data_IF_482821726312
#
_entry.id   IF_482821726312
#
_cell.length_a   1.000
_cell.length_b   1.000
_cell.length_c   1.000
_cell.angle_alpha   90.00
_cell.angle_beta   90.00
_cell.angle_gamma   90.00
#
_symmetry.space_group_name_H-M   'P 1'
#
loop_
_entity.id
_entity.type
_entity.pdbx_description
1 polymer ?
#
# COMPACT_ATOMS: atom_id res chain seq x y z
N UNK A 1 -11.60 46.48 23.87
CA UNK A 1 -9.79 45.72 23.30
C UNK A 1 -9.90 44.40 24.27
N UNK A 2 -9.93 43.25 24.10
CA UNK A 2 -8.89 43.08 22.61
C UNK A 2 -9.63 41.83 21.78
N UNK A 3 -9.60 41.70 20.39
CA UNK A 3 -9.85 41.03 19.86
C UNK A 3 -8.85 39.82 19.00
N UNK A 4 -7.84 39.77 19.68
CA UNK A 4 -6.47 38.69 18.89
C UNK A 4 -7.30 37.16 18.19
N UNK A 5 -7.69 37.68 16.64
CA UNK A 5 -8.02 36.49 15.95
C UNK A 5 -6.88 36.04 15.64
N UNK A 6 -6.27 35.09 15.99
CA UNK A 6 -5.02 34.12 15.49
C UNK A 6 -5.31 33.48 14.39
N UNK A 7 -5.11 34.29 13.21
CA UNK A 7 -5.18 33.68 11.52
C UNK A 7 -4.38 32.62 11.78
N UNK A 8 -4.96 31.73 11.89
CA UNK A 8 -4.22 30.42 11.53
C UNK A 8 -4.02 30.40 9.92
N UNK A 9 -2.37 30.87 9.96
CA UNK A 9 -2.10 30.19 8.55
C UNK A 9 -2.20 29.21 8.00
N UNK A 10 -2.98 29.22 6.63
CA UNK A 10 -2.73 27.77 6.42
C UNK A 10 -1.75 27.10 5.92
N UNK A 11 -1.45 25.84 6.12
CA UNK A 11 -0.13 25.52 6.05
C UNK A 11 0.09 25.44 4.26
N UNK A 12 1.49 25.61 4.26
CA UNK A 12 1.64 26.31 3.05
C UNK A 12 2.88 24.67 2.42
N UNK A 13 2.42 24.23 1.61
CA UNK A 13 3.11 22.99 0.53
C UNK A 13 4.45 23.75 0.05
N UNK A 14 5.54 23.17 0.19
CA UNK A 14 6.91 23.71 -0.23
C UNK A 14 6.93 23.34 -1.75
N UNK A 15 7.31 24.12 -2.29
CA UNK A 15 7.50 24.64 -4.27
C UNK A 15 7.83 23.84 -4.63
N UNK A 16 8.60 22.50 -4.31
CA UNK A 16 8.15 21.30 -4.77
C UNK A 16 7.29 20.45 -4.83
N UNK A 17 6.72 20.29 -3.91
CA UNK A 17 5.24 19.52 -4.01
C UNK A 17 4.17 20.43 -4.53
N UNK A 18 4.10 21.66 -4.14
CA UNK A 18 2.87 22.42 -5.02
C UNK A 18 3.33 22.11 -6.71
N UNK A 19 4.48 22.33 -7.08
CA UNK A 19 5.05 21.96 -8.64
C UNK A 19 4.71 20.43 -8.96
N UNK A 20 4.88 19.46 -8.33
CA UNK A 20 4.68 18.22 -8.31
C UNK A 20 3.36 17.99 -8.08
N UNK A 21 2.67 18.27 -7.51
CA UNK A 21 1.28 18.34 -7.39
C UNK A 21 0.68 18.83 -8.50
N UNK A 22 0.87 20.07 -9.11
CA UNK A 22 0.19 20.67 -10.37
C UNK A 22 0.63 20.33 -11.45
N UNK A 23 1.48 19.77 -11.71
CA UNK A 23 2.30 18.85 -12.83
C UNK A 23 1.73 17.60 -12.88
N UNK A 24 1.42 16.65 -11.75
CA UNK A 24 0.65 15.72 -11.87
C UNK A 24 -1.17 16.01 -12.22
N UNK A 25 -1.91 17.10 -11.83
CA UNK A 25 -2.52 16.93 -12.43
C UNK A 25 -2.47 17.41 -14.15
N UNK A 26 -2.28 17.36 -14.42
CA UNK A 26 -2.12 17.40 -16.02
C UNK A 26 -2.33 16.32 -16.21
N UNK A 27 -2.13 15.53 -15.80
CA UNK A 27 -1.77 13.56 -16.34
C UNK A 27 -3.29 12.86 -15.95
N UNK A 28 -4.15 13.53 -15.18
CA UNK A 28 -5.23 13.04 -15.13
C UNK A 28 -6.25 13.68 -16.03
N UNK A 29 -7.51 12.37 -15.82
CA UNK A 29 -8.66 12.92 -16.42
C UNK A 29 -9.27 14.13 -15.62
N UNK A 30 -10.23 14.49 -16.39
CA UNK A 30 -10.95 15.93 -15.51
C UNK A 30 -11.94 14.95 -14.25
N UNK A 31 -11.51 14.39 -14.38
CA UNK A 31 -12.97 13.86 -12.87
C UNK A 31 -11.89 13.57 -11.73
N UNK A 32 -11.13 12.84 -11.95
CA UNK A 32 -10.02 12.30 -10.93
C UNK A 32 -9.24 13.66 -10.69
N UNK A 33 -8.73 15.00 -11.33
CA UNK A 33 -8.07 15.94 -11.54
C UNK A 33 -8.93 17.05 -10.49
N UNK A 34 -10.20 17.07 -10.75
CA UNK A 34 -11.31 17.77 -9.99
C UNK A 34 -11.20 17.10 -8.59
N UNK A 35 -11.33 16.08 -7.63
CA UNK A 35 -11.58 15.13 -7.04
C UNK A 35 -9.72 15.63 -6.36
N UNK A 36 -8.66 15.38 -6.76
CA UNK A 36 -7.68 15.50 -6.29
C UNK A 36 -7.32 17.41 -5.70
N UNK A 37 -7.48 18.31 -6.53
CA UNK A 37 -7.76 19.16 -6.55
C UNK A 37 -8.28 19.67 -5.22
N UNK A 38 -9.57 19.71 -4.82
CA UNK A 38 -10.36 19.64 -3.62
C UNK A 38 -9.72 19.06 -2.64
N UNK A 39 -9.23 18.26 -2.87
CA UNK A 39 -8.34 17.57 -1.62
C UNK A 39 -6.62 18.44 -0.90
N UNK A 40 -6.54 18.50 -2.00
CA UNK A 40 -5.08 19.74 -1.88
C UNK A 40 -5.89 21.28 -1.11
N UNK A 41 -6.58 21.85 -1.46
CA UNK A 41 -7.43 22.81 -0.98
C UNK A 41 -7.72 22.74 0.59
N UNK A 42 -8.27 21.28 0.65
CA UNK A 42 -8.65 20.45 2.07
C UNK A 42 -7.70 20.55 3.17
N UNK A 43 -6.49 20.47 2.80
CA UNK A 43 -5.25 20.31 3.69
C UNK A 43 -5.21 21.80 4.78
N UNK A 44 -5.03 21.16 6.16
CA UNK A 44 -4.92 21.98 6.87
C UNK A 44 -3.59 21.80 7.68
N UNK A 45 -3.09 20.57 7.57
CA UNK A 45 -1.62 20.23 8.54
C UNK A 45 -0.63 19.70 7.75
N UNK A 46 0.27 20.02 7.61
CA UNK A 46 1.05 19.02 6.78
C UNK A 46 2.41 18.64 7.83
N UNK A 47 2.75 17.77 7.80
CA UNK A 47 3.50 16.92 9.09
C UNK A 47 4.78 16.60 7.66
N UNK A 48 6.27 17.06 7.74
CA UNK A 48 7.30 16.23 7.07
C UNK A 48 8.24 15.83 7.82
N UNK A 49 8.06 14.79 7.76
CA UNK A 49 9.34 13.94 8.19
C UNK A 49 10.83 14.34 7.29
N UNK A 50 11.60 14.38 8.16
CA UNK A 50 13.12 14.86 8.15
C UNK A 50 14.14 13.67 7.28
N UNK A 51 13.50 12.02 8.18
CA UNK A 51 14.79 11.63 7.95
C UNK A 51 14.07 10.63 6.25
N UNK A 52 12.87 10.58 6.02
CA UNK A 52 12.61 9.36 5.34
C UNK A 52 12.04 10.67 3.59
N UNK A 53 11.97 11.63 4.03
CA UNK A 53 11.71 12.39 2.79
C UNK A 53 10.00 12.53 2.84
N UNK A 54 9.29 11.90 3.49
CA UNK A 54 7.92 11.60 3.74
C UNK A 54 6.99 13.05 4.23
N UNK A 55 6.13 13.70 3.00
CA UNK A 55 5.30 14.67 3.52
C UNK A 55 3.62 14.28 3.72
N UNK A 56 3.47 14.49 4.77
CA UNK A 56 2.01 13.62 5.11
C UNK A 56 1.11 14.82 5.25
N UNK A 57 0.11 14.74 4.30
CA UNK A 57 -0.99 15.77 4.50
C UNK A 57 -2.18 15.37 5.29
N UNK A 58 -2.67 16.19 6.26
CA UNK A 58 -3.64 16.00 7.09
C UNK A 58 -4.68 16.69 6.63
N UNK A 59 -5.95 16.59 6.84
CA UNK A 59 -7.27 17.04 6.37
C UNK A 59 -7.85 17.49 7.74
N UNK A 60 -8.81 18.34 8.02
CA UNK A 60 -9.88 18.33 9.15
C UNK A 60 -10.83 17.37 8.89
N UNK A 61 -11.66 16.86 10.28
CA UNK A 61 -12.78 16.05 9.91
C UNK A 61 -13.51 17.02 10.02
N UNK A 62 -13.53 18.46 10.05
CA UNK A 62 -15.06 19.07 9.80
C UNK A 62 -15.15 19.57 8.09
N UNK A 63 -14.19 19.47 7.47
CA UNK A 63 -14.15 19.78 6.11
C UNK A 63 -13.32 17.95 5.58
N UNK A 64 -14.00 17.84 5.38
CA UNK A 64 -13.67 16.09 4.33
C UNK A 64 -13.81 16.80 3.18
N UNK A 65 -12.17 16.28 2.39
CA UNK A 65 -13.12 16.86 0.70
C UNK A 65 -13.64 15.37 0.08
N UNK A 66 -13.54 15.59 -1.42
CA UNK A 66 -14.28 14.63 -1.87
C UNK A 66 -13.19 13.22 -1.92
N UNK A 67 -13.48 12.33 -1.77
CA UNK A 67 -12.88 11.04 -1.79
C UNK A 67 -12.60 10.35 -3.49
N UNK A 68 -11.91 9.56 -3.83
CA UNK A 68 -11.79 9.11 -4.60
C UNK A 68 -12.43 7.61 -4.94
N UNK A 69 -13.09 6.97 -5.23
CA UNK A 69 -13.95 5.96 -5.12
C UNK A 69 -13.39 5.07 -4.94
N UNK A 70 -11.95 4.77 -5.04
CA UNK A 70 -11.10 3.66 -4.92
C UNK A 70 -10.65 4.57 -3.32
N UNK A 71 -11.65 3.59 -2.50
CA UNK A 71 -10.98 4.03 -0.87
C UNK A 71 -10.58 2.96 -0.12
N UNK A 72 -9.48 2.10 -0.93
CA UNK A 72 -8.27 1.26 0.00
C UNK A 72 -7.56 1.77 1.24
N UNK A 73 -8.06 1.04 2.24
CA UNK A 73 -7.15 1.53 3.26
C UNK A 73 -5.88 2.50 3.23
N UNK A 74 -5.10 2.12 2.00
CA UNK A 74 -3.74 2.11 1.78
C UNK A 74 -3.55 2.04 0.24
N UNK A 75 -3.10 2.87 -0.40
CA UNK A 75 -2.69 2.61 -2.18
C UNK A 75 -1.66 3.40 -2.38
N UNK A 76 -0.68 2.77 -3.11
CA UNK A 76 0.25 3.30 -4.20
C UNK A 76 -0.31 3.80 -4.81
N UNK A 77 -0.76 5.00 -5.28
CA UNK A 77 -1.25 5.93 -6.34
C UNK A 77 -0.31 5.77 -7.63
N UNK A 78 0.23 6.50 -7.55
CA UNK A 78 1.31 6.58 -8.57
C UNK A 78 3.25 7.13 -8.00
N UNK A 79 3.57 6.66 -9.33
CA UNK A 79 4.99 7.41 -8.92
C UNK A 79 5.48 7.88 -10.06
N UNK A 80 5.50 9.50 -9.43
CA UNK A 80 6.14 10.71 -10.40
C UNK A 80 7.68 10.55 -10.48
N UNK A 81 8.54 9.98 -11.65
CA UNK A 81 9.57 10.72 -12.09
C UNK A 81 9.96 12.14 -12.47
N UNK A 82 10.96 12.61 -12.17
CA UNK A 82 10.87 14.07 -12.33
C UNK A 82 12.51 14.63 -12.24
N UNK A 83 12.56 15.58 -12.87
CA UNK A 83 13.75 15.95 -12.51
C UNK A 83 13.78 17.69 -11.96
N UNK A 84 14.59 18.46 -11.51
CA UNK A 84 14.87 19.42 -11.20
C UNK A 84 16.22 20.14 -11.27
N UNK A 85 16.57 21.42 -11.74
CA UNK A 85 18.08 21.55 -11.67
C UNK A 85 18.84 21.98 -11.05
N UNK A 86 18.60 21.61 -9.72
CA UNK A 86 19.76 21.29 -8.55
C UNK A 86 20.41 19.98 -8.57
N UNK A 87 19.88 19.02 -9.60
CA UNK A 87 19.89 17.32 -9.58
C UNK A 87 20.06 17.12 -10.59
N UNK A 88 21.03 16.28 -11.10
CA UNK A 88 21.81 15.70 -12.50
C UNK A 88 20.95 14.49 -12.46
N UNK A 89 20.22 13.85 -11.67
CA UNK A 89 19.71 12.16 -11.54
C UNK A 89 18.21 12.42 -11.50
N UNK A 90 17.72 11.19 -12.07
CA UNK A 90 16.28 10.92 -12.32
C UNK A 90 16.17 10.81 -11.08
N UNK A 91 14.66 11.83 -10.01
CA UNK A 91 14.61 11.28 -9.45
C UNK A 91 12.52 10.44 -9.19
N UNK A 92 12.46 9.98 -7.83
CA UNK A 92 10.95 9.68 -8.18
C UNK A 92 10.30 10.18 -6.54
N UNK A 93 9.08 10.28 -6.79
CA UNK A 93 8.38 10.73 -5.61
C UNK A 93 7.10 9.89 -5.82
N UNK A 94 6.70 8.86 -5.17
CA UNK A 94 5.83 8.15 -4.57
C UNK A 94 4.53 8.88 -3.70
N UNK A 95 3.74 8.50 -4.19
CA UNK A 95 2.07 9.24 -3.73
C UNK A 95 0.95 8.40 -3.05
N UNK A 96 0.91 8.08 -2.06
CA UNK A 96 -0.01 7.50 -1.17
C UNK A 96 -1.45 7.57 -0.93
N UNK A 97 -2.40 6.82 -1.11
CA UNK A 97 -3.58 7.21 -1.04
C UNK A 97 -3.89 6.44 0.53
N UNK A 98 -4.97 7.48 1.05
CA UNK A 98 -5.84 6.38 3.01
C UNK A 98 -6.83 6.62 2.34
N UNK A 99 -7.85 5.52 2.16
CA UNK A 99 -8.80 5.50 2.12
C UNK A 99 -9.99 6.42 0.80
N UNK A 100 -9.10 6.92 -0.12
CA UNK A 100 -9.33 7.59 -1.25
C UNK A 100 -9.22 8.93 -1.19
N UNK A 101 -8.27 8.91 -0.17
CA UNK A 101 -7.94 10.49 0.64
C UNK A 101 -5.96 10.32 -0.07
N UNK A 102 -5.75 11.59 -0.56
CA UNK A 102 -4.23 12.01 -0.73
C UNK A 102 -3.83 11.90 0.38
N UNK A 103 -2.54 10.84 1.00
CA UNK A 103 -2.10 11.72 2.07
C UNK A 103 -0.71 11.76 2.46
N UNK A 104 0.40 11.08 1.56
CA UNK A 104 1.75 10.64 1.63
C UNK A 104 2.39 11.32 0.22
N UNK A 105 3.14 12.10 0.47
CA UNK A 105 4.53 12.65 -0.69
C UNK A 105 5.66 11.77 -0.16
N UNK A 106 6.27 11.25 -0.68
CA UNK A 106 7.73 9.99 -0.27
C UNK A 106 8.26 10.44 -1.46
N UNK A 107 9.45 11.24 -1.19
CA UNK A 107 10.14 11.77 -2.08
C UNK A 107 11.82 10.94 -1.69
N UNK A 108 11.83 10.61 -0.39
CA UNK A 108 13.32 9.95 -0.18
C UNK A 108 14.39 10.87 0.59
N UNK A 109 15.16 10.41 1.17
CA UNK A 109 16.44 11.40 1.96
C UNK A 109 16.68 12.81 0.59
N UNK A 110 16.63 12.41 -0.05
CA UNK A 110 16.81 14.25 -1.55
C UNK A 110 16.00 15.09 -0.73
N UNK A 111 14.91 15.36 -0.63
CA UNK A 111 13.74 15.60 -0.03
C UNK A 111 13.95 16.93 0.08
N UNK A 112 15.08 16.88 1.11
CA UNK A 112 15.70 18.49 1.87
C UNK A 112 16.60 19.27 1.08
N UNK A 113 17.25 18.42 0.25
CA UNK A 113 18.20 19.54 -0.75
C UNK A 113 17.23 20.16 -1.68
N UNK A 114 16.13 19.71 -2.60
CA UNK A 114 15.28 19.93 -3.64
C UNK A 114 13.88 20.44 -2.62
N UNK A 115 13.53 20.79 -1.65
CA UNK A 115 11.99 21.36 -1.63
C UNK A 115 11.93 22.67 -1.89
N UNK A 116 13.00 23.12 -2.05
CA UNK A 116 12.66 24.79 -2.30
C UNK A 116 12.52 25.04 -3.68
N UNK A 117 13.37 23.87 -4.38
CA UNK A 117 12.61 23.95 -6.27
C UNK A 117 11.24 24.07 -6.42
N UNK A 118 11.18 25.32 -7.00
CA UNK A 118 9.66 25.14 -8.05
C UNK A 118 9.55 24.58 -9.72
N UNK A 119 11.01 24.75 -10.19
CA UNK A 119 11.40 24.27 -11.77
C UNK A 119 11.27 22.77 -11.55
N UNK A 120 10.20 22.25 -11.45
CA UNK A 120 9.97 20.39 -11.78
C UNK A 120 9.50 20.08 -13.45
N UNK A 121 10.23 19.18 -13.64
CA UNK A 121 10.02 18.47 -15.22
C UNK A 121 9.65 17.46 -14.61
N UNK A 122 8.32 16.53 -15.26
CA UNK A 122 7.75 15.32 -15.21
C UNK A 122 8.46 14.80 -16.23
N UNK A 123 8.83 13.81 -16.21
CA UNK A 123 9.70 12.59 -17.17
C UNK A 123 8.30 11.88 -17.95
N UNK A 124 7.70 11.61 -16.70
CA UNK A 124 6.82 10.27 -16.41
C UNK A 124 6.01 10.44 -15.59
N UNK A 125 4.67 9.55 -15.71
CA UNK A 125 3.96 9.13 -13.95
C UNK A 125 3.25 7.84 -14.29
N UNK A 126 3.53 6.93 -13.28
CA UNK A 126 3.16 5.08 -13.58
C UNK A 126 1.95 5.76 -12.30
N UNK A 127 1.38 4.92 -12.89
CA UNK A 127 -0.34 4.71 -12.21
C UNK A 127 -0.14 3.59 -11.65
N UNK A 128 -0.14 3.00 -10.34
CA UNK A 128 -0.40 1.30 -10.34
C UNK A 128 -1.79 1.23 -9.48
N UNK A 129 -3.17 2.13 -9.56
CA UNK A 129 -4.24 1.58 -9.02
C UNK A 129 -5.01 2.69 -9.99
N UNK A 130 -6.04 2.49 -10.52
CA UNK A 130 -7.34 3.08 -11.17
C UNK A 130 -7.98 3.67 -9.82
N UNK A 131 -7.66 4.94 -9.42
CA UNK A 131 -8.64 5.54 -8.22
C UNK A 131 -10.38 5.70 -8.92
N UNK A 132 -10.88 5.89 -9.80
CA UNK A 132 -11.97 5.75 -10.21
C UNK A 132 -12.83 4.89 -10.14
N UNK A 133 -12.35 3.27 -10.04
CA UNK A 133 -12.33 2.30 -10.43
C UNK A 133 -12.67 2.08 -8.61
N UNK A 134 -14.26 2.13 -7.79
CA UNK A 134 -14.63 1.66 -6.32
C UNK A 134 -13.85 0.06 -6.14
N UNK A 135 -13.03 0.25 -4.89
CA UNK A 135 -13.13 -0.87 -4.16
C UNK A 135 -14.15 -1.56 -4.37
N UNK A 136 -14.45 -3.21 -4.96
CA UNK A 136 -15.57 -3.50 -4.44
C UNK A 136 -15.10 -3.78 -2.55
N UNK A 137 -16.27 -3.24 -1.97
CA UNK A 137 -16.14 -4.11 -0.93
C UNK A 137 -16.56 -5.09 -1.48
N UNK A 138 -15.47 -6.77 -0.85
CA UNK A 138 -15.65 -7.53 -1.82
C UNK A 138 -17.53 -7.86 -1.09
N UNK A 139 -17.94 -7.96 -1.79
CA UNK A 139 -19.40 -8.50 -1.57
C UNK A 139 -18.81 -10.13 -1.22
N UNK A 140 -19.04 -10.66 0.42
CA UNK A 140 -19.05 -12.19 0.28
C UNK A 140 -18.98 -12.94 -0.96
N UNK A 141 -18.47 -12.97 -1.78
CA UNK A 141 -18.20 -13.86 -2.76
C UNK A 141 -19.24 -14.35 -2.67
N UNK A 142 -20.09 -14.43 -3.87
CA UNK A 142 -21.33 -15.53 -3.84
C UNK A 142 -20.39 -17.16 -4.20
N UNK A 143 -19.92 -17.51 -3.50
CA UNK A 143 -19.51 -18.81 -3.87
C UNK A 143 -20.59 -19.22 -3.84
N UNK A 144 -21.11 -20.01 -4.53
CA UNK A 144 -22.73 -21.46 -4.21
C UNK A 144 -21.62 -22.20 -3.23
N UNK A 145 -22.91 -22.27 -1.75
CA UNK A 145 -22.76 -23.33 -0.97
C UNK A 145 -22.28 -24.53 -1.47
N UNK A 146 -21.26 -25.20 -1.56
CA UNK A 146 -20.41 -26.07 -2.11
C UNK A 146 -19.24 -25.79 -2.89
N UNK A 147 -18.68 -24.96 -3.45
CA UNK A 147 -18.05 -24.54 -4.25
C UNK A 147 -16.42 -24.12 -2.93
N UNK A 148 -17.08 -23.58 -1.67
CA UNK A 148 -16.40 -22.91 -0.64
C UNK A 148 -15.93 -24.24 -0.32
N UNK A 149 -16.66 -25.14 0.10
CA UNK A 149 -16.12 -26.12 0.73
C UNK A 149 -15.31 -27.22 0.03
N UNK A 150 -15.46 -26.74 -0.97
CA UNK A 150 -14.49 -28.51 -2.18
C UNK A 150 -13.08 -27.13 -2.05
N UNK A 151 -13.14 -26.00 -2.16
CA UNK A 151 -11.64 -24.68 -1.96
C UNK A 151 -11.33 -25.26 -0.25
N UNK A 152 -11.68 -25.08 0.23
CA UNK A 152 -11.21 -25.34 1.44
C UNK A 152 -10.32 -27.12 1.62
N UNK A 153 -11.03 -28.01 1.12
CA UNK A 153 -10.78 -29.61 1.51
C UNK A 153 -9.07 -29.28 0.32
N UNK A 154 -9.28 -28.17 -0.58
CA UNK A 154 -7.83 -28.37 -1.79
C UNK A 154 -6.32 -27.56 -0.74
N UNK A 155 -6.94 -26.69 0.24
CA UNK A 155 -5.88 -26.06 1.41
C UNK A 155 -4.86 -27.09 2.11
N UNK A 156 -3.48 -26.09 1.64
CA UNK A 156 -2.52 -27.29 2.42
C UNK A 156 -2.95 -27.48 3.59
N UNK A 157 -2.40 -28.97 4.26
CA UNK A 157 -2.27 -29.03 4.97
C UNK A 157 -1.89 -28.09 6.44
N UNK A 158 -0.96 -27.62 6.35
CA UNK A 158 -0.91 -26.55 7.64
C UNK A 158 -1.82 -25.33 7.50
N UNK A 159 -2.43 -25.42 6.55
CA UNK A 159 -3.42 -24.58 6.41
C UNK A 159 -5.08 -24.60 7.19
N UNK A 160 -4.76 -25.75 7.08
CA UNK A 160 -5.76 -26.65 7.25
C UNK A 160 -5.68 -26.74 8.83
N UNK A 161 -4.49 -27.24 9.19
CA UNK A 161 -4.46 -26.84 11.14
C UNK A 161 -4.04 -26.00 11.42
N UNK A 162 -4.28 -24.75 10.77
CA UNK A 162 -4.17 -23.66 11.28
C UNK A 162 -5.72 -22.84 11.33
N UNK A 163 -6.58 -23.81 10.29
CA UNK A 163 -7.96 -23.35 10.08
C UNK A 163 -8.47 -24.05 11.15
N UNK A 164 -7.95 -25.03 11.81
CA UNK A 164 -8.72 -25.53 13.06
C UNK A 164 -8.68 -24.51 14.84
N UNK A 165 -7.02 -23.67 14.52
CA UNK A 165 -7.45 -22.69 15.52
C UNK A 165 -7.81 -21.44 15.47
N UNK A 166 -8.14 -21.06 13.83
CA UNK A 166 -8.50 -20.09 13.36
C UNK A 166 -9.31 -19.96 12.62
N UNK A 167 -10.51 -19.42 12.20
CA UNK A 167 -11.50 -19.62 11.40
C UNK A 167 -11.09 -18.81 9.98
N UNK A 168 -11.38 -19.97 9.24
CA UNK A 168 -10.93 -19.58 8.00
C UNK A 168 -11.87 -19.35 6.59
N UNK A 169 -12.37 -17.83 6.28
CA UNK A 169 -13.26 -17.65 5.85
C UNK A 169 -12.74 -17.20 4.50
N UNK A 170 -13.75 -17.29 3.38
CA UNK A 170 -13.62 -16.46 2.00
C UNK A 170 -12.56 -17.03 1.14
N UNK A 171 -12.34 -18.13 0.58
CA UNK A 171 -11.03 -18.72 0.15
C UNK A 171 -11.55 -18.18 -1.13
N UNK A 172 -10.62 -17.78 -2.05
CA UNK A 172 -10.73 -16.82 -3.44
C UNK A 172 -10.37 -18.07 -4.28
N UNK A 173 -10.74 -18.68 -5.78
CA UNK A 173 -10.55 -19.63 -6.08
C UNK A 173 -8.91 -19.34 -6.76
N UNK A 174 -8.49 -20.69 -6.71
CA UNK A 174 -6.50 -20.28 -7.39
C UNK A 174 -7.02 -19.57 -8.94
N UNK A 175 -5.61 -18.96 -9.43
CA UNK A 175 -5.68 -18.28 -10.76
C UNK A 175 -5.24 -19.33 -11.59
N UNK A 176 -5.77 -19.33 -13.16
CA UNK A 176 -5.50 -20.11 -13.97
C UNK A 176 -4.33 -20.40 -13.86
N UNK A 177 -3.05 -21.35 -14.39
CA UNK A 177 -1.71 -21.39 -14.62
C UNK A 177 -0.94 -20.48 -14.94
N UNK A 178 -1.93 -19.51 -16.30
CA UNK A 178 -1.04 -18.65 -16.78
C UNK A 178 -0.74 -17.28 -16.45
N UNK A 179 -2.51 -17.17 -15.85
CA UNK A 179 -2.11 -15.96 -14.74
C UNK A 179 -1.46 -15.91 -13.64
N UNK A 180 -1.07 -17.08 -12.86
CA UNK A 180 -0.65 -17.26 -11.69
C UNK A 180 1.31 -17.22 -12.03
N UNK A 181 1.76 -17.48 -13.13
CA UNK A 181 3.13 -17.40 -14.46
C UNK A 181 3.27 -16.04 -14.55
N UNK A 182 2.27 -15.37 -14.98
CA UNK A 182 2.49 -14.08 -15.47
C UNK A 182 2.68 -13.34 -13.75
N UNK A 183 1.90 -13.31 -13.00
CA UNK A 183 2.14 -12.80 -11.62
C UNK A 183 3.44 -12.72 -11.12
N UNK A 184 3.70 -13.89 -11.14
CA UNK A 184 4.90 -14.89 -10.30
C UNK A 184 6.38 -14.37 -10.59
N UNK A 185 6.55 -14.02 -12.25
CA UNK A 185 7.48 -12.97 -13.27
C UNK A 185 7.46 -11.45 -12.88
N UNK A 186 5.99 -10.80 -12.43
CA UNK A 186 6.44 -9.82 -12.31
C UNK A 186 6.57 -9.22 -10.66
N UNK A 187 6.43 -10.62 -9.03
CA UNK A 187 6.86 -10.06 -8.23
C UNK A 187 8.65 -10.83 -8.26
N UNK A 188 9.71 -9.77 -8.15
CA UNK A 188 10.93 -9.93 -8.67
C UNK A 188 11.50 -10.45 -7.39
N UNK A 189 10.91 -11.06 -6.68
CA UNK A 189 11.18 -11.56 -5.12
C UNK A 189 11.42 -13.20 -5.02
N UNK A 190 12.22 -13.62 -4.37
CA UNK A 190 11.54 -15.60 -3.89
C UNK A 190 10.37 -15.40 -3.12
N UNK A 191 9.47 -16.10 -3.37
CA UNK A 191 9.24 -16.57 -2.39
C UNK A 191 8.60 -17.98 -1.69
N UNK A 192 8.50 -18.09 -0.52
CA UNK A 192 8.98 -19.64 0.14
C UNK A 192 7.93 -20.79 -0.32
N UNK A 193 8.31 -21.57 -0.25
CA UNK A 193 7.44 -22.98 -0.89
C UNK A 193 6.62 -23.31 -0.38
N UNK A 194 6.31 -23.05 1.07
CA UNK A 194 4.72 -23.08 1.58
C UNK A 194 3.70 -22.41 1.24
N UNK A 195 4.02 -20.74 0.60
CA UNK A 195 3.31 -20.10 -0.04
C UNK A 195 3.03 -20.09 -1.21
N UNK A 196 4.29 -20.38 -2.39
CA UNK A 196 3.83 -21.59 -3.69
C UNK A 196 2.83 -22.23 -3.77
N UNK A 197 3.15 -23.15 -2.80
CA UNK A 197 1.83 -24.33 -3.01
C UNK A 197 0.53 -24.03 -2.16
N UNK A 198 0.03 -23.14 -0.99
CA UNK A 198 -0.83 -22.42 -1.19
C UNK A 198 -1.60 -21.42 -2.24
N UNK A 199 -0.80 -20.85 -3.30
CA UNK A 199 -1.18 -20.38 -4.66
C UNK A 199 -1.76 -21.10 -5.73
N UNK A 200 -1.10 -22.49 -5.07
CA UNK A 200 -1.89 -23.80 -6.19
C UNK A 200 -3.31 -23.83 -5.74
N UNK A 201 -3.85 -23.47 -5.07
CA UNK A 201 -4.79 -24.04 -4.12
C UNK A 201 -6.19 -23.10 -4.25
N UNK A 202 -5.19 -21.55 -3.89
CA UNK A 202 -6.55 -19.74 -3.73
C UNK A 202 -5.61 -19.32 -4.05
N UNK A 203 -6.50 -17.97 -4.61
CA UNK A 203 -5.80 -16.88 -4.85
C UNK A 203 -5.85 -16.17 -3.43
N UNK A 204 -5.62 -16.64 -2.03
CA UNK A 204 -5.96 -15.68 -1.54
C UNK A 204 -6.92 -16.07 -0.42
N UNK A 205 -7.33 -15.55 0.79
CA UNK A 205 -8.50 -16.21 1.63
C UNK A 205 -7.89 -15.05 2.76
N UNK A 206 -9.26 -15.02 3.49
CA UNK A 206 -9.20 -14.55 5.33
C UNK A 206 -9.28 -15.64 6.07
N UNK A 207 -8.45 -14.92 7.51
CA UNK A 207 -8.33 -16.05 8.80
C UNK A 207 -8.56 -15.21 9.92
N UNK A 208 -9.15 -15.38 10.73
CA UNK A 208 -10.15 -14.53 11.41
C UNK A 208 -9.95 -13.01 11.21
N UNK A 209 -9.20 -12.62 11.79
CA UNK A 209 -9.32 -10.72 11.45
C UNK A 209 -7.89 -10.40 10.13
N UNK A 210 -7.21 -11.34 9.86
CA UNK A 210 -5.72 -11.30 9.28
C UNK A 210 -6.75 -11.69 7.68
N UNK A 211 -5.91 -11.06 6.85
CA UNK A 211 -5.97 -11.43 5.28
C UNK A 211 -4.86 -12.21 4.54
N UNK A 212 -4.84 -12.81 3.95
CA UNK A 212 -3.63 -13.85 3.12
C UNK A 212 -3.89 -13.55 1.57
N UNK A 213 -2.69 -12.26 1.43
CA UNK A 213 -2.91 -11.80 -0.38
C UNK A 213 -2.46 -13.22 -0.83
N UNK A 214 -3.47 -13.23 -2.50
CA UNK A 214 -3.25 -13.91 -3.35
C UNK A 214 -2.38 -13.02 -4.22
N UNK A 215 -1.58 -13.97 -5.53
CA UNK A 215 -1.16 -13.25 -6.37
C UNK A 215 -1.52 -11.54 -7.18
N UNK A 216 -2.86 -11.89 -7.29
CA UNK A 216 -3.52 -10.65 -7.53
C UNK A 216 -3.41 -9.68 -6.84
N UNK A 217 -3.85 -9.52 -5.80
CA UNK A 217 -3.37 -8.50 -4.93
C UNK A 217 -2.43 -8.12 -4.07
N UNK A 218 -1.28 -8.85 -4.46
CA UNK A 218 0.13 -8.68 -3.99
C UNK A 218 0.72 -7.31 -3.93
N UNK A 219 0.63 -6.25 -2.74
CA UNK A 219 1.43 -4.64 -2.95
C UNK A 219 2.60 -4.73 -2.14
N UNK A 220 3.26 -3.88 -2.71
CA UNK A 220 4.42 -3.26 -2.17
C UNK A 220 4.27 -2.29 -1.02
N UNK A 221 5.04 -2.52 -0.17
CA UNK A 221 5.69 -1.33 0.82
C UNK A 221 7.29 -0.58 1.12
N UNK A 222 7.60 0.48 1.59
CA UNK A 222 8.60 0.64 1.14
C UNK A 222 9.37 1.19 2.75
N UNK A 223 10.46 0.34 3.11
CA UNK A 223 11.08 0.43 4.25
C UNK A 223 12.52 1.13 4.09
N UNK A 224 13.34 1.50 4.82
CA UNK A 224 14.82 2.09 4.51
C UNK A 224 15.52 0.62 3.93
N UNK A 225 15.45 -0.45 4.63
CA UNK A 225 15.77 -1.45 4.47
C UNK A 225 15.43 -2.08 2.83
N UNK A 226 14.28 -1.64 2.17
CA UNK A 226 13.81 -2.54 0.92
C UNK A 226 12.92 -1.81 0.60
N UNK A 227 12.05 -2.84 -0.37
CA UNK A 227 10.97 -2.85 -0.49
C UNK A 227 10.59 -4.18 -0.93
N UNK A 228 9.17 -4.76 0.07
CA UNK A 228 8.79 -5.56 0.14
C UNK A 228 7.40 -5.99 -0.06
N UNK A 229 7.25 -7.06 -0.59
CA UNK A 229 5.96 -7.43 -1.27
C UNK A 229 5.30 -8.18 -0.61
N UNK A 230 4.04 -7.66 0.09
CA UNK A 230 3.18 -8.41 0.81
C UNK A 230 2.51 -9.64 0.79
N UNK A 231 2.43 -10.27 1.78
CA UNK A 231 1.79 -11.72 1.43
C UNK A 231 0.66 -11.96 2.44
N UNK A 232 0.76 -11.30 3.77
CA UNK A 232 -0.08 -11.03 4.94
C UNK A 232 -0.46 -9.78 5.12
N UNK A 233 -1.87 -9.82 6.00
CA UNK A 233 -1.77 -8.32 6.93
C UNK A 233 -2.66 -8.77 7.87
N UNK A 234 -2.85 -8.30 9.27
CA UNK A 234 -3.49 -7.97 10.19
C UNK A 234 -3.33 -7.22 11.08
N UNK A 235 -4.31 -6.11 11.22
CA UNK A 235 -4.70 -5.26 12.82
C UNK A 235 -3.12 -4.11 12.34
N UNK A 236 -2.64 -3.84 11.33
CA UNK A 236 -1.36 -3.13 11.40
C UNK A 236 0.42 -3.81 10.83
N UNK A 237 -0.02 -4.95 11.43
CA UNK A 237 1.30 -6.23 11.09
C UNK A 237 1.21 -6.54 9.79
N UNK A 238 2.36 -6.79 9.11
CA UNK A 238 2.30 -7.23 7.95
C UNK A 238 3.09 -8.58 7.91
N UNK A 239 3.52 -9.02 6.38
CA UNK A 239 4.02 -10.25 6.19
C UNK A 239 4.90 -9.96 4.93
N UNK A 240 5.96 -10.19 4.54
CA UNK A 240 6.21 -9.50 3.27
C UNK A 240 7.79 -10.48 3.24
N UNK A 241 8.10 -10.71 1.68
CA UNK A 241 9.31 -11.09 1.18
C UNK A 241 10.14 -9.59 0.67
N UNK A 242 11.32 -9.75 0.68
CA UNK A 242 12.24 -8.49 0.26
C UNK A 242 12.18 -8.66 -1.25
N UNK A 243 11.88 -7.78 -2.05
CA UNK A 243 12.27 -7.59 -3.06
C UNK A 243 13.95 -7.56 -3.76
N UNK A 244 14.34 -8.55 -4.54
CA UNK A 244 15.36 -9.02 -4.87
C UNK A 244 16.44 -9.71 -4.54
N UNK A 245 15.84 -9.99 -3.36
CA UNK A 245 16.41 -11.33 -2.35
C UNK A 245 16.14 -12.67 -2.89
N UNK A 246 16.74 -13.43 -2.56
CA UNK A 246 16.85 -14.90 -3.40
C UNK A 246 16.61 -15.96 -2.19
N UNK A 247 16.33 -15.69 -1.10
CA UNK A 247 16.61 -16.79 -0.02
C UNK A 247 15.26 -17.35 0.04
N UNK A 248 14.05 -16.51 -0.06
CA UNK A 248 12.46 -16.56 0.51
C UNK A 248 11.90 -16.51 1.47
N UNK A 249 13.09 -15.78 2.67
CA UNK A 249 12.40 -15.52 3.87
C UNK A 249 11.50 -14.53 4.03
N UNK A 250 10.51 -14.72 4.35
CA UNK A 250 9.19 -13.69 5.09
C UNK A 250 9.61 -13.18 5.89
N UNK A 251 9.39 -11.81 6.40
CA UNK A 251 9.74 -11.10 6.94
C UNK A 251 8.70 -10.38 8.17
N UNK A 252 8.43 -9.83 9.12
CA UNK A 252 7.00 -9.54 9.70
C UNK A 252 7.65 -7.60 10.05
N UNK A 253 6.89 -7.39 9.57
CA UNK A 253 6.95 -5.67 9.18
C UNK A 253 5.46 -5.12 10.50
N UNK A 254 5.35 -3.90 11.20
CA UNK A 254 4.62 -3.45 11.70
C UNK A 254 4.89 -1.55 11.25
N UNK A 255 3.46 -1.55 10.90
CA UNK A 255 3.34 0.06 10.60
C UNK A 255 4.16 1.21 11.40
N UNK A 256 4.22 0.93 12.62
CA UNK A 256 4.84 1.99 13.61
C UNK A 256 6.61 1.22 13.13
N UNK A 257 7.11 0.99 12.84
CA UNK A 257 8.23 0.05 12.86
C UNK A 257 9.16 0.64 10.76
N UNK A 258 10.51 1.40 11.58
CA UNK A 258 10.81 1.33 10.32
C UNK A 258 12.00 -0.13 9.72
N UNK A 259 12.59 -1.47 10.50
CA UNK A 259 12.93 -2.27 10.11
C UNK A 259 11.54 -3.15 10.37
N UNK A 260 11.73 -4.30 9.74
CA UNK A 260 11.68 -5.77 9.96
C UNK A 260 11.74 -6.13 11.58
N UNK A 261 11.01 -6.80 12.19
CA UNK A 261 10.82 -6.98 13.90
C UNK A 261 11.52 -8.39 13.97
N UNK A 262 10.64 -9.39 12.96
CA UNK A 262 11.48 -10.63 12.62
C UNK A 262 11.23 -11.40 11.38
N UNK A 263 12.31 -12.83 11.30
CA UNK A 263 12.23 -13.50 9.73
C UNK A 263 12.18 -14.55 10.01
N UNK A 264 10.97 -15.42 8.86
CA UNK A 264 11.22 -17.17 8.87
C UNK A 264 11.37 -17.51 7.73
N UNK A 265 11.47 -19.00 7.93
CA UNK A 265 11.90 -19.69 6.49
C UNK A 265 10.62 -20.26 6.06
N UNK A 266 9.71 -20.35 6.49
CA UNK A 266 8.08 -20.93 6.08
C UNK A 266 6.86 -19.54 6.35
N UNK A 267 6.29 -19.16 5.15
CA UNK A 267 5.37 -18.81 5.35
C UNK A 267 4.21 -19.15 6.40
N UNK A 268 3.66 -20.28 6.53
CA UNK A 268 3.06 -21.04 7.76
C UNK A 268 3.22 -20.42 9.04
N UNK A 269 4.85 -20.67 9.38
CA UNK A 269 5.14 -19.96 10.52
C UNK A 269 5.27 -18.41 10.98
N UNK A 270 5.40 -17.88 9.67
CA UNK A 270 4.98 -16.14 10.05
C UNK A 270 3.49 -15.95 9.93
N UNK A 271 2.76 -16.46 9.09
CA UNK A 271 1.53 -16.30 9.39
C UNK A 271 0.93 -16.85 11.14
N UNK A 272 1.62 -18.29 11.67
CA UNK A 272 1.17 -18.22 13.15
C UNK A 272 1.35 -17.48 14.01
N UNK A 273 2.65 -17.08 13.65
CA UNK A 273 3.23 -15.47 14.28
C UNK A 273 2.32 -14.59 14.36
N UNK A 274 1.99 -14.20 12.79
CA UNK A 274 1.27 -12.69 13.07
C UNK A 274 -0.53 -13.32 13.56
N UNK A 275 -0.91 -14.51 13.76
CA UNK A 275 -2.59 -14.88 13.96
C UNK A 275 -2.18 -14.74 15.83
N UNK A 276 -1.07 -15.24 16.24
CA UNK A 276 -0.70 -14.63 17.93
C UNK A 276 -0.60 -13.58 18.59
N UNK A 277 -0.09 -12.86 17.83
CA UNK A 277 0.28 -11.37 18.40
C UNK A 277 -0.92 -10.93 18.93
N UNK A 278 -0.92 -10.62 20.42
CA UNK A 278 -2.30 -10.43 21.03
C UNK A 278 -2.49 -8.92 21.24
N UNK A 279 -1.47 -7.82 20.26
CA UNK A 279 -0.90 -6.33 20.40
C UNK A 279 -2.04 -5.74 19.75
N UNK A 280 -2.32 -6.99 18.25
CA UNK A 280 -3.07 -6.65 16.75
C UNK A 280 -4.43 -6.69 17.05
N UNK A 281 -5.10 -5.57 16.71
CA UNK A 281 -6.75 -5.59 16.90
C UNK A 281 -7.37 -6.50 16.07
#
# INVERSE_FOLDING_TARGET
>A
MWLLRVLRRRPVLAPLERALLEGLQAHLAPEPRAILARQIEAVNYIYRDKESGEVNLYTSKKQSPSRFPNQRLEALWCTVYYRVPSEPDLLKARLYLVSGELFTLAFGKTYRKIASQDEVHIERVVFHVDVMQPVSETPPLSVREGEEAQLMECLPQWCTELGHRWAIEQVLPPLSPEERQQHLQEIEASLPTDYLNLIQACDGFRIADAVVWGLSDIREVYLPSGAYCLLAERGGGYLGVLKGQRDGYVYYLHHEHLEPLAQFAAFAEALEYLLSRPDLP
#
